data_IF_389531209940
#
_entry.id   IF_389531209940
#
_cell.length_a   1.000
_cell.length_b   1.000
_cell.length_c   1.000
_cell.angle_alpha   90.00
_cell.angle_beta   90.00
_cell.angle_gamma   90.00
#
_symmetry.space_group_name_H-M   'P 1'
#
loop_
_entity.id
_entity.type
_entity.pdbx_description
1 polymer ?
#
# COMPACT_ATOMS: atom_id res chain seq x y z
N UNK A 1 12.64 28.73 29.17
CA UNK A 1 12.17 27.45 29.14
C UNK A 1 11.18 27.41 27.53
N UNK A 2 12.08 26.70 26.62
CA UNK A 2 11.83 26.86 25.52
C UNK A 2 10.17 26.38 25.07
N UNK A 3 9.37 26.74 23.91
CA UNK A 3 8.17 26.93 24.17
C UNK A 3 7.67 25.47 23.37
N UNK A 4 7.34 24.52 23.83
CA UNK A 4 6.31 23.21 23.67
C UNK A 4 5.61 23.10 22.14
N UNK A 5 4.96 24.51 22.34
CA UNK A 5 3.92 25.15 21.72
C UNK A 5 4.55 25.60 20.00
N UNK A 6 6.18 25.93 19.64
CA UNK A 6 6.35 26.80 18.40
C UNK A 6 7.28 25.27 17.86
N UNK A 7 7.54 24.45 18.57
CA UNK A 7 7.86 22.83 17.71
C UNK A 7 6.68 22.38 16.86
N UNK A 8 5.37 22.08 17.85
CA UNK A 8 4.13 21.56 17.69
C UNK A 8 3.32 21.96 16.08
N UNK A 9 4.15 23.59 15.54
CA UNK A 9 3.78 24.37 14.35
C UNK A 9 4.69 24.22 13.53
N UNK A 10 5.89 23.44 13.78
CA UNK A 10 7.66 23.54 13.02
C UNK A 10 7.54 22.58 12.30
N UNK A 11 6.64 21.54 13.27
CA UNK A 11 6.42 19.49 12.60
C UNK A 11 5.31 19.72 11.93
N UNK A 12 5.24 19.93 10.63
CA UNK A 12 3.78 19.37 9.91
C UNK A 12 3.04 18.31 10.28
N UNK A 13 2.39 18.06 10.12
CA UNK A 13 1.22 16.86 10.30
C UNK A 13 1.65 15.69 10.13
N UNK A 14 1.61 14.36 10.70
CA UNK A 14 1.79 13.65 9.94
C UNK A 14 0.05 12.91 8.91
N UNK A 15 0.57 12.09 7.76
CA UNK A 15 -0.27 11.67 6.38
C UNK A 15 -0.47 10.51 6.43
N UNK A 16 -1.66 10.06 6.24
CA UNK A 16 -1.96 8.78 5.66
C UNK A 16 -1.95 8.66 4.47
N UNK A 17 -0.49 7.77 4.15
CA UNK A 17 -0.63 6.98 2.85
C UNK A 17 -0.79 6.02 2.52
N UNK A 18 -1.36 5.21 3.36
CA UNK A 18 -2.06 3.90 2.77
C UNK A 18 -3.49 3.83 3.93
N UNK A 19 -4.56 3.37 3.72
CA UNK A 19 -5.59 2.97 3.94
C UNK A 19 -6.53 1.52 3.04
N UNK A 20 -6.62 0.99 4.24
CA UNK A 20 -7.25 -0.42 3.74
C UNK A 20 -7.03 -1.04 2.84
N UNK A 21 -5.34 -1.36 2.82
CA UNK A 21 -4.23 -2.32 2.00
C UNK A 21 -4.74 -1.15 0.60
N UNK A 22 -4.78 -0.21 0.40
CA UNK A 22 -4.57 0.61 -0.73
C UNK A 22 -3.92 2.08 -0.02
N UNK A 23 -2.96 2.18 -1.47
CA UNK A 23 -2.21 3.60 -1.54
C UNK A 23 -2.38 4.97 -2.06
N UNK A 24 -2.97 5.95 -0.58
CA UNK A 24 -3.84 7.24 -1.42
C UNK A 24 -2.25 8.04 -2.45
N UNK A 25 -2.05 8.04 -3.45
CA UNK A 25 -1.33 8.28 -4.27
C UNK A 25 -1.10 9.66 -4.66
N UNK A 26 -2.71 10.50 -4.07
CA UNK A 26 -2.30 12.14 -4.08
C UNK A 26 -1.59 12.31 -2.44
N UNK A 27 -1.93 12.24 -1.21
CA UNK A 27 -1.22 12.17 -0.22
C UNK A 27 -0.01 11.64 -0.29
N UNK A 28 0.49 10.69 -1.07
CA UNK A 28 2.01 10.23 -1.07
C UNK A 28 3.00 10.87 -1.70
N UNK A 29 2.22 11.13 -2.97
CA UNK A 29 2.92 12.80 -3.99
C UNK A 29 3.35 14.26 -3.03
N UNK A 30 2.75 14.37 -2.30
CA UNK A 30 2.70 15.35 -0.82
C UNK A 30 4.17 15.63 -0.08
N UNK A 31 4.68 14.25 0.42
CA UNK A 31 5.05 13.45 0.99
C UNK A 31 6.80 13.64 0.49
N UNK A 32 7.93 13.00 1.23
CA UNK A 32 9.22 12.94 0.85
C UNK A 32 9.28 11.59 0.15
N UNK A 33 8.56 10.78 0.42
CA UNK A 33 8.58 9.06 -0.16
C UNK A 33 8.00 9.27 -1.68
N UNK A 34 8.79 8.23 -2.61
CA UNK A 34 7.93 8.10 -3.79
C UNK A 34 7.42 6.68 -3.08
N UNK A 35 6.35 6.37 -4.08
CA UNK A 35 5.47 4.78 -4.05
C UNK A 35 6.38 3.87 -3.96
N UNK A 36 7.26 3.89 -4.83
CA UNK A 36 8.58 2.54 -5.21
C UNK A 36 9.26 2.53 -4.22
N UNK A 37 9.97 3.73 -3.13
CA UNK A 37 10.35 3.66 -2.21
C UNK A 37 9.54 3.55 -0.80
N UNK A 38 8.24 3.63 -0.78
CA UNK A 38 7.20 3.21 0.33
C UNK A 38 7.27 1.85 0.15
N UNK A 39 7.39 0.90 -1.18
CA UNK A 39 6.76 -0.02 -1.66
C UNK A 39 8.55 -0.92 -0.70
N UNK A 40 9.43 -0.43 -1.36
CA UNK A 40 10.82 -1.22 -0.98
C UNK A 40 10.83 -0.54 0.78
N UNK A 41 10.33 -0.12 1.38
CA UNK A 41 10.70 0.06 2.72
C UNK A 41 9.78 -1.07 3.67
N UNK A 42 8.41 -1.58 2.78
CA UNK A 42 7.72 -2.27 3.52
C UNK A 42 7.89 -3.66 3.18
N UNK A 43 8.54 -3.94 1.90
CA UNK A 43 9.49 -5.12 1.34
C UNK A 43 10.49 -5.77 2.71
N UNK A 44 11.41 -4.43 2.91
CA UNK A 44 12.41 -4.86 3.92
C UNK A 44 11.66 -4.42 5.47
N UNK A 45 10.34 -4.58 5.51
CA UNK A 45 10.29 -5.02 6.73
C UNK A 45 8.61 -6.02 6.93
N UNK A 46 8.85 -7.45 5.80
CA UNK A 46 8.47 -7.86 5.81
C UNK A 46 6.60 -8.00 5.50
N UNK A 47 6.73 -7.39 4.81
CA UNK A 47 5.26 -7.12 4.65
C UNK A 47 5.19 -7.26 2.78
N UNK A 48 4.62 -8.28 2.77
CA UNK A 48 4.18 -9.85 1.24
C UNK A 48 3.74 -8.92 0.67
N UNK A 49 2.17 -8.11 0.61
CA UNK A 49 1.41 -7.22 0.02
C UNK A 49 0.32 -6.77 0.99
N UNK A 50 -0.08 -5.53 0.24
CA UNK A 50 -0.67 -4.33 0.73
C UNK A 50 -1.69 -4.48 1.61
N UNK A 51 -2.77 -5.50 1.74
CA UNK A 51 -3.99 -6.20 2.53
C UNK A 51 -3.51 -6.46 3.49
N UNK A 52 -2.54 -6.76 4.05
CA UNK A 52 -1.93 -6.59 5.60
C UNK A 52 -1.64 -5.74 6.01
N UNK A 53 -1.98 -4.87 5.79
CA UNK A 53 -2.15 -3.37 6.67
C UNK A 53 -2.99 -2.46 6.68
N UNK A 54 -3.64 -2.20 7.77
CA UNK A 54 -4.93 -1.32 7.66
C UNK A 54 -4.66 0.27 7.08
N UNK A 55 -3.46 0.50 7.95
CA UNK A 55 -3.11 2.34 7.68
C UNK A 55 -1.13 2.19 7.46
N UNK A 56 -1.01 3.20 7.07
CA UNK A 56 0.49 3.80 7.29
C UNK A 56 0.30 5.48 7.34
N UNK A 57 0.67 5.81 8.42
CA UNK A 57 1.52 6.79 8.38
C UNK A 57 2.66 7.58 7.79
N UNK A 58 2.99 8.24 7.98
CA UNK A 58 4.32 9.55 7.12
C UNK A 58 3.89 10.80 8.25
N UNK A 59 5.36 10.60 8.85
CA UNK A 59 5.51 12.06 9.61
C UNK A 59 6.74 12.86 8.56
N UNK A 60 6.33 14.25 8.76
CA UNK A 60 7.40 15.02 7.89
C UNK A 60 8.97 14.32 7.58
N UNK A 61 9.29 14.25 8.58
CA UNK A 61 10.63 13.08 8.90
C UNK A 61 10.99 12.08 7.88
N UNK A 62 9.75 11.56 7.53
CA UNK A 62 9.54 10.48 6.35
C UNK A 62 9.43 9.05 6.99
N UNK A 63 9.65 9.14 8.39
CA UNK A 63 9.48 8.03 9.34
C UNK A 63 7.88 7.22 9.43
N UNK A 64 7.67 6.20 9.31
CA UNK A 64 6.45 5.35 8.95
C UNK A 64 6.27 4.94 10.12
N UNK A 65 4.95 4.65 10.78
CA UNK A 65 4.00 4.31 11.41
C UNK A 65 3.18 3.23 10.69
N UNK A 66 3.31 1.81 10.78
CA UNK A 66 2.59 0.81 10.60
C UNK A 66 1.52 0.53 10.75
N UNK A 67 -0.14 0.16 10.44
CA UNK A 67 -1.14 -0.34 11.33
C UNK A 67 -1.63 -1.73 10.88
N UNK A 68 -1.21 -2.94 11.11
CA UNK A 68 -1.55 -4.24 10.78
C UNK A 68 -2.91 -4.38 10.60
N UNK A 69 -3.49 -5.17 9.46
CA UNK A 69 -4.94 -5.50 9.66
C UNK A 69 -5.18 -6.88 10.59
N UNK A 70 -6.02 -7.03 11.36
CA UNK A 70 -6.16 -8.09 12.14
C UNK A 70 -6.80 -9.03 11.35
N UNK A 71 -7.59 -8.96 10.40
CA UNK A 71 -8.04 -10.07 9.11
C UNK A 71 -7.40 -9.30 7.94
N UNK A 72 -5.97 -9.75 7.78
CA UNK A 72 -5.71 -9.46 6.13
C UNK A 72 -6.49 -9.67 5.03
N UNK A 73 -6.17 -8.53 4.30
CA UNK A 73 -7.42 -8.52 3.15
C UNK A 73 -6.32 -9.13 2.01
N UNK A 74 -7.12 -9.35 0.59
CA UNK A 74 -6.58 -9.55 -0.50
C UNK A 74 -5.77 -8.26 -0.97
N UNK A 75 -4.65 -8.31 -1.68
CA UNK A 75 -3.93 -7.10 -1.63
C UNK A 75 -3.16 -6.63 -3.05
N UNK A 76 -2.14 -5.57 -3.45
CA UNK A 76 -1.01 -5.68 -4.27
C UNK A 76 0.38 -6.06 -3.48
N UNK A 77 1.16 -7.18 -4.20
CA UNK A 77 2.11 -7.85 -4.11
C UNK A 77 3.26 -6.99 -3.79
N UNK A 78 3.87 -6.82 -2.70
CA UNK A 78 5.24 -6.33 -2.07
C UNK A 78 6.29 -7.20 -2.22
N UNK A 79 6.56 -8.80 -2.75
CA UNK A 79 7.60 -9.11 -2.94
C UNK A 79 8.45 -8.96 -4.39
N UNK A 80 9.13 -9.19 -4.25
CA UNK A 80 10.40 -8.57 -5.60
C UNK A 80 9.65 -9.23 -6.84
N UNK A 81 9.00 -8.92 -8.00
CA UNK A 81 8.46 -9.06 -9.17
C UNK A 81 9.23 -10.26 -10.11
N UNK A 82 10.70 -10.43 -9.61
CA UNK A 82 11.46 -10.93 -10.30
C UNK A 82 11.16 -12.54 -9.45
N UNK A 83 10.62 -12.77 -8.57
CA UNK A 83 10.24 -13.89 -7.77
C UNK A 83 8.58 -14.38 -8.21
N UNK A 84 8.82 -14.92 -9.28
CA UNK A 84 7.43 -15.22 -9.99
C UNK A 84 6.50 -16.22 -9.26
N UNK A 85 7.72 -17.34 -8.53
CA UNK A 85 7.23 -18.28 -8.01
C UNK A 85 6.50 -18.04 -7.38
N UNK A 86 6.93 -17.36 -5.81
CA UNK A 86 6.23 -16.78 -4.64
C UNK A 86 4.66 -15.84 -5.46
N UNK A 87 4.83 -14.80 -5.96
CA UNK A 87 3.62 -14.31 -6.27
C UNK A 87 2.67 -15.03 -6.91
N UNK A 88 2.79 -16.14 -7.39
CA UNK A 88 1.95 -16.97 -8.58
C UNK A 88 1.56 -18.12 -6.92
N UNK A 89 2.42 -18.25 -6.28
CA UNK A 89 2.19 -18.86 -4.93
C UNK A 89 0.62 -18.22 -3.95
N UNK A 90 1.20 -16.98 -3.81
CA UNK A 90 0.45 -15.72 -3.00
C UNK A 90 -1.25 -15.77 -3.83
N UNK A 91 -1.36 -16.11 -5.29
CA UNK A 91 -2.64 -15.34 -6.44
C UNK A 91 -3.89 -15.90 -5.38
N UNK A 92 -4.68 -15.17 -5.69
CA UNK A 92 -6.42 -15.72 -5.67
C UNK A 92 -6.63 -15.20 -6.49
N UNK A 93 -7.99 -16.17 -6.77
CA UNK A 93 -8.55 -15.95 -7.63
C UNK A 93 -9.58 -14.93 -7.59
N UNK A 94 -10.20 -14.83 -6.20
CA UNK A 94 -10.93 -13.79 -5.99
C UNK A 94 -10.95 -12.05 -6.39
N UNK A 95 -9.63 -11.51 -6.13
CA UNK A 95 -9.86 -10.59 -6.63
C UNK A 95 -9.16 -9.89 -7.95
N UNK A 96 -9.28 -9.16 -8.77
CA UNK A 96 -8.28 -8.39 -9.41
C UNK A 96 -7.49 -6.78 -8.05
N UNK A 97 -6.27 -6.43 -8.72
CA UNK A 97 -5.63 -5.32 -7.33
C UNK A 97 -5.08 -4.58 -8.79
N UNK A 98 -4.94 -3.02 -8.39
CA UNK A 98 -4.79 -1.98 -9.86
C UNK A 98 -3.28 -2.05 -9.03
N UNK A 99 -2.78 -2.36 -10.00
CA UNK A 99 -1.24 -1.95 -10.11
C UNK A 99 -0.34 -0.64 -9.02
N UNK A 100 -1.67 0.33 -9.46
CA UNK A 100 -0.53 1.85 -9.18
C UNK A 100 -0.92 2.08 -7.39
N UNK A 101 -2.65 1.88 -7.61
CA UNK A 101 -2.84 1.63 -5.70
C UNK A 101 -3.44 1.07 -5.35
N UNK A 102 -3.43 0.02 -5.67
CA UNK A 102 -3.67 -1.74 -4.52
C UNK A 102 -5.00 -1.21 -4.38
N UNK A 103 -5.72 -0.78 -4.89
CA UNK A 103 -7.37 -1.12 -5.01
C UNK A 103 -7.97 -2.09 -6.03
N UNK A 104 -8.92 -2.99 -4.81
CA UNK A 104 -9.59 -4.18 -5.31
C UNK A 104 -10.72 -4.27 -6.26
N UNK A 105 -10.58 -5.00 -6.84
CA UNK A 105 -11.58 -5.17 -7.88
C UNK A 105 -12.40 -6.54 -7.80
N UNK A 106 -13.53 -6.44 -8.12
CA UNK A 106 -14.27 -8.09 -8.33
C UNK A 106 -13.67 -8.66 -9.57
N UNK A 107 -12.88 -10.41 -9.40
CA UNK A 107 -12.36 -10.81 -10.88
C UNK A 107 -12.88 -10.78 -12.17
N UNK A 108 -14.65 -10.87 -11.96
CA UNK A 108 -15.11 -10.62 -13.06
C UNK A 108 -15.31 -9.41 -14.13
N UNK A 109 -14.41 -8.22 -13.45
CA UNK A 109 -14.02 -6.89 -13.65
C UNK A 109 -13.31 -7.08 -15.17
N UNK A 110 -13.82 -6.28 -15.96
CA UNK A 110 -13.27 -6.20 -17.37
C UNK A 110 -11.71 -5.63 -17.20
N UNK A 111 -10.77 -6.32 -17.79
CA UNK A 111 -9.34 -5.78 -17.75
C UNK A 111 -8.72 -4.60 -18.43
N UNK A 112 -9.76 -3.75 -19.23
CA UNK A 112 -9.30 -3.00 -19.72
C UNK A 112 -10.65 -1.48 -18.61
N UNK A 113 -11.19 -2.06 -17.56
CA UNK A 113 -11.87 -1.08 -16.74
C UNK A 113 -10.68 -0.23 -16.25
N UNK A 114 -11.11 0.95 -15.79
CA UNK A 114 -10.08 2.63 -15.31
C UNK A 114 -10.37 1.71 -13.94
N UNK A 115 -9.68 2.13 -12.86
CA UNK A 115 -9.24 2.20 -11.66
C UNK A 115 -10.32 3.09 -11.26
N UNK A 116 -11.14 3.38 -10.64
CA UNK A 116 -11.70 4.13 -9.64
C UNK A 116 -11.24 5.55 -8.72
N UNK A 117 -10.25 4.79 -8.72
CA UNK A 117 -9.46 5.18 -7.26
C UNK A 117 -8.41 6.18 -7.80
N UNK A 118 -7.49 5.70 -9.49
CA UNK A 118 -6.47 6.32 -10.03
C UNK A 118 -6.16 6.42 -11.04
N UNK A 119 -7.42 6.07 -11.40
CA UNK A 119 -7.71 6.14 -13.29
C UNK A 119 -6.76 5.34 -14.29
N UNK A 120 -5.75 4.97 -13.01
CA UNK A 120 -5.15 3.79 -14.21
C UNK A 120 -5.79 2.18 -14.84
N UNK A 121 -5.26 1.58 -15.68
CA UNK A 121 -5.85 0.42 -16.34
C UNK A 121 -4.91 -0.93 -16.01
N UNK A 122 -4.22 -0.72 -15.38
CA UNK A 122 -3.46 -1.93 -15.01
C UNK A 122 -3.67 -2.85 -13.89
N UNK A 123 -3.91 -3.92 -13.81
CA UNK A 123 -4.57 -4.44 -13.09
C UNK A 123 -3.71 -6.13 -13.09
N UNK A 124 -3.70 -6.74 -12.29
CA UNK A 124 -2.90 -7.71 -11.50
C UNK A 124 -3.50 -9.03 -11.12
N UNK A 125 -3.54 -10.08 -10.70
CA UNK A 125 -4.27 -10.57 -9.71
C UNK A 125 -4.41 -9.99 -7.87
N UNK A 126 -5.01 -10.63 -7.52
CA UNK A 126 -4.70 -10.05 -5.68
C UNK A 126 -3.78 -11.12 -5.39
N UNK A 127 -3.01 -10.36 -4.03
CA UNK A 127 -2.30 -11.48 -3.47
C UNK A 127 -3.06 -11.75 -2.10
N UNK A 128 -2.81 -12.90 -1.51
CA UNK A 128 -3.52 -13.08 0.10
C UNK A 128 -2.03 -13.76 0.55
N UNK A 129 -2.29 -14.42 1.87
CA UNK A 129 -1.57 -15.34 3.11
C UNK A 129 -1.20 -16.75 2.00
N UNK A 130 -0.16 -17.35 1.82
CA UNK A 130 -0.01 -18.84 1.51
C UNK A 130 -0.80 -19.35 2.56
N UNK A 131 -1.35 -20.68 2.06
CA UNK A 131 -2.38 -21.18 2.59
C UNK A 131 -1.04 -22.42 3.32
N UNK A 132 -1.32 -22.88 4.49
CA UNK A 132 -0.20 -24.21 5.16
C UNK A 132 -0.97 -25.76 4.69
#
# INVERSE_FOLDING_TARGET
MRSRRVDRLLTGRERVVLDEGRLKLETLRSTVLSREKLLSLLHGRGVQYLGQLSRIYIEPSGALTLVWNDTPRSGLAIVPRSDKALIAAMETDAHQVCLSCGNLADRNTPADSTCHCCHAHNWLSASTALED
#
